data_IF_530212883477
#
_entry.id   IF_530212883477
#
_cell.length_a   1.000
_cell.length_b   1.000
_cell.length_c   1.000
_cell.angle_alpha   90.00
_cell.angle_beta   90.00
_cell.angle_gamma   90.00
#
_symmetry.space_group_name_H-M   'P 1'
#
loop_
_entity.id
_entity.type
_entity.pdbx_description
1 polymer ?
#
# COMPACT_ATOMS: atom_id res chain seq x y z
N UNK A 1 -3.88 5.39 46.98
CA UNK A 1 -3.56 4.92 45.56
C UNK A 1 -4.32 5.99 44.25
N UNK A 2 -4.33 6.89 44.85
CA UNK A 2 -4.51 7.85 43.44
C UNK A 2 -3.40 7.87 42.29
N UNK A 3 -2.44 7.76 42.74
CA UNK A 3 -1.21 7.53 42.09
C UNK A 3 -0.73 5.90 41.08
N UNK A 4 -1.48 5.12 42.04
CA UNK A 4 -1.43 3.86 41.07
C UNK A 4 -2.32 3.70 39.83
N UNK A 5 -4.00 4.68 40.22
CA UNK A 5 -4.77 4.86 39.10
C UNK A 5 -4.10 5.58 37.77
N UNK A 6 -3.16 6.68 38.00
CA UNK A 6 -2.58 7.45 37.21
C UNK A 6 -1.53 7.18 36.68
N UNK A 7 -1.24 6.05 37.02
CA UNK A 7 0.24 5.19 36.12
C UNK A 7 -0.23 4.36 35.20
N UNK A 8 -2.28 3.53 35.93
CA UNK A 8 -2.31 2.38 35.03
C UNK A 8 -3.20 3.20 33.84
N UNK A 9 -3.95 4.81 33.97
CA UNK A 9 -4.07 5.05 32.69
C UNK A 9 -2.94 5.62 31.49
N UNK A 10 -2.48 6.12 32.10
CA UNK A 10 -0.53 6.47 31.45
C UNK A 10 -0.49 4.86 30.37
N UNK A 11 -0.56 4.08 31.29
CA UNK A 11 -0.26 2.67 30.27
C UNK A 11 -0.90 2.38 29.26
N UNK A 12 -2.54 2.23 29.50
CA UNK A 12 -3.77 2.31 28.56
C UNK A 12 -3.34 3.61 27.72
N UNK A 13 -2.85 4.33 27.57
CA UNK A 13 -3.00 5.65 26.28
C UNK A 13 -2.03 5.10 25.42
N UNK A 14 -1.09 4.34 25.66
CA UNK A 14 -0.65 3.65 24.45
C UNK A 14 -1.20 3.62 23.27
N UNK A 15 -0.54 3.69 22.21
CA UNK A 15 -1.44 3.37 20.72
C UNK A 15 -0.57 2.07 20.66
N UNK A 16 -1.73 1.02 20.59
CA UNK A 16 -1.35 -0.18 20.56
C UNK A 16 -1.60 -0.95 19.13
N UNK A 17 -1.29 0.44 17.69
CA UNK A 17 -1.10 -0.03 16.66
C UNK A 17 0.43 0.29 16.14
N UNK A 18 1.13 -0.57 16.69
CA UNK A 18 2.13 -0.61 15.86
C UNK A 18 1.62 -1.53 14.77
N UNK A 19 2.08 -1.11 13.43
CA UNK A 19 2.23 -2.48 12.64
C UNK A 19 3.23 -3.77 13.07
N UNK A 20 3.23 -4.88 13.09
CA UNK A 20 4.34 -5.89 13.58
C UNK A 20 5.17 -5.90 12.27
N UNK A 21 6.53 -5.44 12.65
CA UNK A 21 7.77 -5.52 12.51
C UNK A 21 7.92 -6.75 11.28
N UNK A 22 7.67 -6.77 9.58
CA UNK A 22 7.85 -7.60 9.06
C UNK A 22 7.60 -7.27 7.23
N UNK A 23 7.50 -8.41 6.70
CA UNK A 23 6.81 -8.11 5.10
C UNK A 23 5.58 -8.00 5.05
N UNK A 24 4.61 -7.06 4.58
CA UNK A 24 3.49 -7.04 4.26
C UNK A 24 3.21 -6.97 2.99
N UNK A 25 2.06 -7.42 2.60
CA UNK A 25 1.63 -7.82 1.06
C UNK A 25 0.41 -7.50 0.72
N UNK A 26 0.08 -6.42 0.13
CA UNK A 26 -1.69 -5.91 0.22
C UNK A 26 -2.04 -5.54 -1.32
N UNK A 27 -2.80 -5.93 -2.32
CA UNK A 27 -3.07 -5.52 -3.42
C UNK A 27 -4.34 -5.88 -4.03
N UNK A 28 -5.10 -4.98 -5.36
CA UNK A 28 -6.24 -5.27 -5.78
C UNK A 28 -6.00 -5.79 -6.99
N UNK A 29 -6.99 -6.55 -7.68
CA UNK A 29 -6.59 -7.08 -8.97
C UNK A 29 -8.33 -6.46 -9.60
N UNK A 30 -8.38 -5.79 -10.74
CA UNK A 30 -9.80 -5.19 -11.37
C UNK A 30 -9.86 -5.73 -12.72
N UNK A 31 -11.30 -6.48 -12.95
CA UNK A 31 -11.09 -6.74 -14.23
C UNK A 31 -12.24 -6.63 -14.68
N UNK A 32 -12.58 -5.90 -15.86
CA UNK A 32 -13.74 -5.43 -16.36
C UNK A 32 -13.65 -5.27 -17.96
N UNK A 33 -15.03 -5.22 -18.94
CA UNK A 33 -15.61 -5.19 -19.98
C UNK A 33 -16.05 -4.23 -20.48
N UNK A 34 -15.36 -3.10 -21.64
CA UNK A 34 -15.90 -2.03 -22.04
C UNK A 34 -16.24 -2.79 -23.23
N UNK A 35 -17.54 -2.26 -23.63
CA UNK A 35 -18.03 -2.14 -24.80
C UNK A 35 -17.96 -0.77 -25.92
N UNK A 36 -16.90 -0.33 -26.98
CA UNK A 36 -16.78 0.82 -27.61
C UNK A 36 -17.77 0.92 -28.95
N UNK A 37 -18.31 1.57 -28.96
CA UNK A 37 -19.21 1.43 -30.23
C UNK A 37 -18.50 2.95 -31.25
N UNK A 38 -17.52 3.74 -31.01
CA UNK A 38 -17.42 4.63 -32.22
C UNK A 38 -15.86 4.25 -32.09
N UNK A 39 -15.59 4.16 -33.68
CA UNK A 39 -13.84 4.29 -33.82
C UNK A 39 -13.41 5.41 -33.40
N UNK A 40 -12.22 5.32 -32.83
CA UNK A 40 -11.31 6.52 -32.60
C UNK A 40 -10.72 7.31 -34.10
N UNK A 41 -11.11 8.43 -34.61
CA UNK A 41 -10.60 9.37 -35.36
C UNK A 41 -9.50 9.14 -35.65
N UNK A 42 -8.39 8.91 -35.39
CA UNK A 42 -7.20 8.12 -35.63
C UNK A 42 -6.84 6.71 -35.73
N UNK A 43 -8.32 5.86 -36.78
CA UNK A 43 -7.94 5.62 -37.85
C UNK A 43 -7.58 3.53 -37.79
N UNK A 44 -7.18 3.17 -36.25
CA UNK A 44 -6.34 2.35 -35.99
C UNK A 44 -7.06 1.03 -35.02
N UNK A 45 -8.16 1.60 -34.35
CA UNK A 45 -8.56 0.40 -33.59
C UNK A 45 -10.06 -0.20 -34.02
N UNK A 46 -10.25 -1.50 -33.44
CA UNK A 46 -11.06 -2.22 -34.12
C UNK A 46 -12.13 -1.72 -32.96
N UNK A 47 -13.72 -1.45 -33.90
CA UNK A 47 -15.08 -1.02 -32.80
C UNK A 47 -14.84 -2.44 -32.05
N UNK A 48 -15.57 -2.80 -30.93
CA UNK A 48 -15.86 -3.94 -29.87
C UNK A 48 -16.24 -4.24 -28.30
N UNK A 49 -15.88 -5.57 -28.42
CA UNK A 49 -15.49 -5.88 -26.86
C UNK A 49 -13.95 -5.89 -26.20
N UNK A 50 -13.80 -4.83 -25.50
CA UNK A 50 -12.41 -4.40 -24.88
C UNK A 50 -12.65 -5.32 -23.57
N UNK A 51 -11.48 -6.23 -23.47
CA UNK A 51 -11.07 -6.51 -21.95
C UNK A 51 -10.14 -5.77 -20.99
N UNK A 52 -10.50 -5.15 -20.07
CA UNK A 52 -9.39 -4.78 -19.10
C UNK A 52 -8.98 -5.68 -17.79
N UNK A 53 -7.95 -5.47 -17.55
CA UNK A 53 -7.67 -6.00 -16.18
C UNK A 53 -6.78 -4.58 -15.58
N UNK A 54 -6.79 -4.67 -14.38
CA UNK A 54 -5.33 -3.88 -13.84
C UNK A 54 -5.17 -4.76 -12.55
N UNK A 55 -3.99 -4.99 -11.89
CA UNK A 55 -3.39 -5.53 -10.88
C UNK A 55 -2.66 -4.45 -10.19
N UNK A 56 -2.52 -4.56 -8.61
CA UNK A 56 -1.89 -3.82 -7.99
C UNK A 56 -1.37 -4.07 -6.92
N UNK A 57 -0.44 -4.19 -6.73
CA UNK A 57 0.31 -4.43 -5.56
C UNK A 57 1.43 -4.04 -4.93
N UNK A 58 1.12 -3.82 -3.45
CA UNK A 58 1.83 -2.47 -2.53
C UNK A 58 2.31 -4.13 -1.54
N UNK A 59 4.16 -3.47 -1.64
CA UNK A 59 5.13 -4.25 -0.82
C UNK A 59 5.12 -3.67 0.30
N UNK A 60 5.26 -3.99 1.73
CA UNK A 60 5.56 -2.92 2.42
C UNK A 60 6.91 -3.68 3.44
N UNK A 61 7.95 -2.95 3.88
CA UNK A 61 8.84 -3.50 4.90
C UNK A 61 9.18 -2.96 6.05
N UNK A 62 8.62 -3.44 7.30
CA UNK A 62 9.25 -2.60 8.39
C UNK A 62 10.09 -3.16 9.26
N UNK A 63 10.78 -2.56 10.12
CA UNK A 63 11.58 -2.85 11.04
C UNK A 63 11.73 -1.98 12.27
N UNK A 64 12.57 -2.59 13.31
CA UNK A 64 12.73 -1.72 14.44
C UNK A 64 14.06 -2.00 15.14
N UNK A 65 15.48 -0.98 14.98
CA UNK A 65 16.34 -1.70 15.59
C UNK A 65 15.90 -1.95 16.94
N UNK A 66 17.36 -2.38 17.70
CA UNK A 66 17.35 -2.90 19.25
C UNK A 66 17.30 -1.24 19.78
N UNK A 67 17.65 -0.28 19.36
CA UNK A 67 17.58 0.87 20.11
C UNK A 67 16.14 1.40 19.76
N UNK A 68 15.11 0.85 19.46
CA UNK A 68 13.62 1.97 19.02
C UNK A 68 13.13 2.62 17.47
N UNK A 69 14.38 2.22 17.17
CA UNK A 69 14.43 3.18 15.93
C UNK A 69 13.20 2.65 14.68
N UNK A 70 12.90 2.85 14.42
CA UNK A 70 11.49 2.46 12.90
C UNK A 70 12.51 2.64 11.40
N UNK A 71 12.34 1.75 10.81
CA UNK A 71 13.02 1.95 9.57
C UNK A 71 11.94 1.25 8.41
N UNK A 72 12.14 1.47 7.16
CA UNK A 72 10.68 1.04 6.54
C UNK A 72 11.10 1.23 5.22
N UNK A 73 10.71 0.27 3.91
CA UNK A 73 10.56 0.88 2.59
C UNK A 73 9.11 0.18 2.23
N UNK A 74 8.70 1.32 1.20
CA UNK A 74 7.13 0.57 0.03
C UNK A 74 7.25 0.76 -1.21
N UNK A 75 7.07 -0.19 -1.81
CA UNK A 75 7.10 -0.59 -3.51
C UNK A 75 5.78 -0.93 -3.74
N UNK A 76 5.43 0.21 -4.50
CA UNK A 76 4.03 -0.29 -5.33
C UNK A 76 4.23 -1.24 -6.82
N UNK A 77 3.58 -2.05 -7.31
CA UNK A 77 3.66 -2.66 -8.80
C UNK A 77 2.48 -2.44 -9.35
N UNK A 78 2.47 -1.90 -10.20
CA UNK A 78 0.92 -1.38 -11.20
C UNK A 78 0.95 -2.15 -12.48
N UNK A 79 0.58 -2.93 -12.79
CA UNK A 79 0.39 -3.81 -14.32
C UNK A 79 0.59 -3.03 -15.56
N UNK A 80 0.24 -1.63 -15.37
CA UNK A 80 -0.26 -0.69 -16.22
C UNK A 80 1.00 0.28 -16.32
N UNK A 81 2.02 -0.04 -15.13
CA UNK A 81 3.32 1.10 -15.37
C UNK A 81 4.47 -0.19 -15.12
N UNK A 82 4.94 -0.67 -16.00
CA UNK A 82 6.15 -1.57 -15.63
C UNK A 82 6.98 -0.88 -14.98
N UNK A 83 7.28 0.33 -14.99
CA UNK A 83 8.08 0.40 -13.70
C UNK A 83 7.50 0.74 -12.72
N UNK A 84 8.23 -0.46 -11.64
CA UNK A 84 8.27 -0.77 -10.31
C UNK A 84 8.45 0.99 -9.89
N UNK A 85 7.61 1.50 -9.19
CA UNK A 85 8.09 2.76 -8.81
C UNK A 85 8.40 2.78 -7.41
N UNK A 86 9.65 2.79 -6.85
CA UNK A 86 9.98 2.96 -5.29
C UNK A 86 8.77 3.84 -4.82
N UNK A 87 7.97 4.21 -3.98
CA UNK A 87 7.86 4.56 -3.08
C UNK A 87 8.14 6.11 -2.12
N UNK A 88 8.85 4.94 -1.35
CA UNK A 88 9.23 5.68 0.08
C UNK A 88 10.27 4.64 0.82
N UNK A 89 11.17 5.36 1.05
CA UNK A 89 12.37 4.51 2.01
C UNK A 89 12.28 5.64 3.16
N UNK A 90 12.59 4.90 4.90
CA UNK A 90 12.18 5.92 5.54
C UNK A 90 13.29 5.43 6.76
N UNK A 91 13.66 5.67 7.46
CA UNK A 91 14.77 5.81 8.59
C UNK A 91 13.98 6.70 9.90
N UNK A 92 13.92 6.76 11.26
CA UNK A 92 12.98 7.21 12.14
C UNK A 92 11.32 7.35 12.12
N UNK A 93 10.70 7.69 13.03
CA UNK A 93 9.52 7.66 13.80
C UNK A 93 8.33 8.39 12.30
N UNK A 94 7.71 7.67 12.24
CA UNK A 94 6.91 7.73 11.37
C UNK A 94 5.24 8.96 11.78
#
# INVERSE_FOLDING_TARGET
MLLRALALATLMALPAKAEPPGLSLSGDARMGIIWSEKPDWAGQRETGLRLTNRARLKLRFQGETDGGLRYGAEVDLDRRDPRATPRSVHIGGS
#
